data_IF_821246210708
#
_entry.id   IF_821246210708
#
_cell.length_a   1.000
_cell.length_b   1.000
_cell.length_c   1.000
_cell.angle_alpha   90.00
_cell.angle_beta   90.00
_cell.angle_gamma   90.00
#
_symmetry.space_group_name_H-M   'P 1'
#
loop_
_entity.id
_entity.type
_entity.pdbx_description
1 polymer ?
#
# COMPACT_ATOMS: atom_id res chain seq x y z
N UNK A 1 -1.96 -14.65 -27.89
CA UNK A 1 -0.42 -14.22 -27.95
C UNK A 1 -0.14 -12.85 -27.13
N UNK A 2 0.57 -12.55 -25.98
CA UNK A 2 0.40 -11.48 -25.03
C UNK A 2 2.35 -11.42 -24.99
N UNK A 3 3.41 -11.95 -25.58
CA UNK A 3 4.66 -11.70 -25.05
C UNK A 3 4.84 -10.57 -24.03
N UNK A 4 4.69 -10.70 -22.57
CA UNK A 4 5.21 -10.14 -21.74
C UNK A 4 6.55 -8.79 -21.98
N UNK A 5 6.06 -7.40 -22.37
CA UNK A 5 7.28 -7.13 -22.04
C UNK A 5 7.97 -6.96 -21.25
N UNK A 6 9.60 -7.68 -21.34
CA UNK A 6 10.44 -7.41 -20.30
C UNK A 6 11.60 -6.31 -20.51
N UNK A 7 11.35 -5.37 -19.36
CA UNK A 7 11.79 -4.35 -18.91
C UNK A 7 13.03 -4.33 -18.40
N UNK A 8 14.06 -3.82 -18.68
CA UNK A 8 15.34 -3.92 -18.02
C UNK A 8 15.64 -4.02 -16.84
N UNK A 9 15.98 -4.69 -15.93
CA UNK A 9 15.89 -4.77 -14.17
C UNK A 9 16.03 -3.38 -14.22
N UNK A 10 16.81 -2.80 -14.54
CA UNK A 10 17.42 -0.78 -14.06
C UNK A 10 16.28 0.25 -14.17
N UNK A 11 15.50 -0.12 -15.36
CA UNK A 11 14.54 0.55 -16.14
C UNK A 11 13.40 0.62 -15.10
N UNK A 12 12.79 -1.11 -14.79
CA UNK A 12 11.86 -1.69 -13.66
C UNK A 12 12.49 -0.40 -12.28
N UNK A 13 13.27 -0.80 -11.92
CA UNK A 13 13.82 0.06 -10.47
C UNK A 13 13.51 1.41 -10.80
N UNK A 14 13.68 2.25 -11.35
CA UNK A 14 14.16 3.48 -11.84
C UNK A 14 12.30 4.00 -11.51
N UNK A 15 11.56 3.25 -12.23
CA UNK A 15 9.82 3.35 -12.34
C UNK A 15 9.66 2.95 -11.15
N UNK A 16 9.40 2.06 -10.69
CA UNK A 16 8.98 1.61 -8.88
C UNK A 16 9.70 3.00 -7.96
N UNK A 17 11.23 3.30 -7.73
CA UNK A 17 11.64 4.36 -7.19
C UNK A 17 10.94 5.69 -7.75
N UNK A 18 10.53 6.20 -8.89
CA UNK A 18 10.56 7.39 -9.57
C UNK A 18 8.91 7.67 -9.23
N UNK A 19 8.16 6.23 -8.76
CA UNK A 19 6.70 6.38 -8.46
C UNK A 19 6.57 6.54 -6.70
N UNK A 20 7.66 6.13 -6.34
CA UNK A 20 7.14 6.75 -4.76
C UNK A 20 7.56 7.78 -4.51
N UNK A 21 8.38 8.08 -5.63
CA UNK A 21 9.10 10.04 -5.69
C UNK A 21 7.72 10.71 -5.58
N UNK A 22 6.85 10.13 -6.52
CA UNK A 22 5.51 10.95 -7.31
C UNK A 22 4.65 11.16 -6.35
N UNK A 23 4.49 10.40 -5.60
CA UNK A 23 3.93 9.91 -4.23
C UNK A 23 4.53 10.92 -3.29
N UNK A 24 5.32 11.31 -2.78
CA UNK A 24 6.14 12.38 -2.16
C UNK A 24 5.75 13.61 -2.57
N UNK A 25 6.07 13.63 -3.52
CA UNK A 25 6.00 14.89 -4.19
C UNK A 25 5.03 16.01 -4.95
N UNK A 26 3.88 15.25 -5.15
CA UNK A 26 2.99 15.68 -5.94
C UNK A 26 1.34 15.99 -5.33
N UNK A 27 1.19 17.15 -4.60
CA UNK A 27 0.26 17.50 -3.86
C UNK A 27 -0.93 16.58 -4.33
N UNK A 28 -1.87 15.37 -3.58
CA UNK A 28 -2.97 14.33 -4.38
C UNK A 28 -2.36 13.18 -3.99
N UNK A 29 -1.01 12.93 -4.59
CA UNK A 29 -0.68 11.59 -4.40
C UNK A 29 -1.33 10.86 -5.74
N UNK A 30 -1.10 11.38 -6.61
CA UNK A 30 -1.23 11.51 -8.01
C UNK A 30 0.15 11.15 -8.84
N UNK A 31 0.62 11.55 -8.31
CA UNK A 31 2.60 11.75 -9.07
C UNK A 31 2.66 10.41 -9.27
N UNK A 32 2.75 9.35 -8.54
CA UNK A 32 3.00 8.19 -8.76
C UNK A 32 2.20 7.60 -9.75
N UNK A 33 0.70 7.45 -9.47
CA UNK A 33 0.61 6.43 -11.00
C UNK A 33 0.47 7.24 -12.43
N UNK A 34 0.54 8.51 -12.09
CA UNK A 34 0.69 9.62 -13.27
C UNK A 34 2.67 9.23 -13.87
N UNK A 35 3.46 8.76 -13.07
CA UNK A 35 4.90 8.47 -13.11
C UNK A 35 4.32 7.29 -14.00
N UNK A 36 3.90 6.30 -13.67
CA UNK A 36 4.12 5.18 -13.80
C UNK A 36 3.67 4.80 -14.92
N UNK A 37 2.14 5.66 -15.32
CA UNK A 37 1.58 5.46 -16.11
C UNK A 37 2.11 6.36 -17.62
N UNK A 38 2.81 8.05 -17.46
CA UNK A 38 3.89 8.21 -18.65
C UNK A 38 5.41 6.92 -19.15
N UNK A 39 5.89 6.35 -17.98
CA UNK A 39 6.74 5.81 -18.04
C UNK A 39 6.52 4.59 -18.95
N UNK A 40 5.44 3.68 -18.38
CA UNK A 40 4.86 2.67 -19.05
C UNK A 40 4.39 2.92 -20.40
N UNK A 41 4.12 3.93 -20.84
CA UNK A 41 3.16 4.67 -22.34
C UNK A 41 4.22 4.72 -22.92
N UNK A 42 5.24 5.01 -22.80
CA UNK A 42 6.59 5.21 -23.51
C UNK A 42 7.17 3.98 -23.49
N UNK A 43 7.08 2.83 -22.91
CA UNK A 43 7.72 1.56 -23.33
C UNK A 43 6.67 0.95 -23.89
N UNK A 44 5.62 1.03 -24.78
CA UNK A 44 4.78 0.55 -25.59
C UNK A 44 4.10 -0.17 -25.13
N UNK A 45 4.00 -0.26 -23.77
CA UNK A 45 2.59 -1.19 -22.55
C UNK A 45 1.27 -0.66 -23.32
N UNK A 46 0.32 -1.32 -23.17
CA UNK A 46 -0.86 -0.84 -23.88
C UNK A 46 -1.88 -0.49 -22.18
N UNK A 47 -2.88 0.63 -21.81
CA UNK A 47 -3.56 0.80 -21.02
C UNK A 47 -4.25 -0.17 -20.48
N UNK A 48 -4.69 -1.49 -21.02
CA UNK A 48 -5.34 -2.65 -20.54
C UNK A 48 -4.23 -3.43 -19.68
N UNK A 49 -2.93 -3.59 -20.27
CA UNK A 49 -1.78 -4.44 -19.16
C UNK A 49 -1.50 -3.45 -18.00
N UNK A 50 -1.22 -2.25 -18.49
CA UNK A 50 -0.96 -1.66 -17.06
C UNK A 50 -2.43 -1.54 -16.53
N UNK A 51 -3.44 -1.92 -16.19
CA UNK A 51 -4.31 -1.87 -15.37
C UNK A 51 -4.23 -2.60 -15.06
N UNK A 52 -4.09 -4.31 -15.72
CA UNK A 52 -4.00 -5.40 -14.96
C UNK A 52 -3.28 -6.06 -14.18
N UNK A 53 -1.66 -5.56 -15.03
CA UNK A 53 -0.41 -5.31 -13.95
C UNK A 53 -0.94 -4.82 -12.46
N UNK A 54 -1.36 -3.34 -12.33
CA UNK A 54 -1.80 -2.88 -11.34
C UNK A 54 -2.39 -3.13 -10.49
N UNK A 55 -3.72 -4.30 -10.75
CA UNK A 55 -4.36 -4.94 -10.01
C UNK A 55 -4.00 -6.48 -9.45
N UNK A 56 -3.25 -7.01 -10.17
CA UNK A 56 -2.55 -8.32 -9.82
C UNK A 56 -1.66 -7.56 -8.46
N UNK A 57 -1.27 -6.92 -8.41
CA UNK A 57 -0.14 -6.18 -7.67
C UNK A 57 -0.30 -6.15 -6.29
N UNK A 58 -1.60 -5.85 -6.25
CA UNK A 58 -2.44 -5.38 -4.90
C UNK A 58 -2.97 -6.36 -4.22
N UNK A 59 -3.55 -7.68 -4.32
CA UNK A 59 -3.03 -8.91 -3.40
C UNK A 59 -1.92 -9.32 -3.48
N UNK A 60 -1.17 -9.18 -3.83
CA UNK A 60 0.53 -9.81 -3.30
C UNK A 60 0.78 -8.39 -2.33
N UNK A 61 0.85 -6.97 -2.87
CA UNK A 61 1.49 -6.23 -1.37
C UNK A 61 0.23 -6.35 0.05
N UNK A 62 -0.90 -6.85 -0.78
CA UNK A 62 -1.67 -6.77 0.90
C UNK A 62 -1.42 -8.31 1.54
N UNK A 63 -0.46 -9.33 1.30
CA UNK A 63 -0.38 -10.68 1.83
C UNK A 63 0.29 -9.78 3.18
N UNK A 64 1.24 -9.19 3.54
CA UNK A 64 2.11 -9.02 4.95
C UNK A 64 0.48 -8.65 5.59
N UNK A 65 -0.27 -8.01 5.20
CA UNK A 65 -1.30 -7.09 6.38
C UNK A 65 -2.40 -8.43 6.67
N UNK A 66 -2.62 -8.96 5.35
CA UNK A 66 -3.72 -9.83 5.55
C UNK A 66 -3.22 -11.26 6.58
N UNK A 67 -2.01 -11.59 5.96
CA UNK A 67 -1.15 -12.36 7.52
C UNK A 67 -1.22 -12.03 8.50
N UNK A 68 -1.00 -10.50 9.39
CA UNK A 68 -0.60 -10.08 9.99
C UNK A 68 -2.09 -10.05 10.86
N UNK A 69 -3.25 -9.51 10.16
CA UNK A 69 -4.50 -9.47 10.66
C UNK A 69 -4.63 -10.82 11.43
N UNK A 70 -4.53 -11.69 10.83
CA UNK A 70 -4.66 -13.14 10.84
C UNK A 70 -3.91 -13.41 12.40
N UNK A 71 -2.84 -12.98 12.29
CA UNK A 71 -2.18 -13.66 13.49
C UNK A 71 -2.42 -12.68 14.69
N UNK A 72 -2.86 -11.22 14.43
CA UNK A 72 -3.24 -10.30 15.39
C UNK A 72 -4.35 -11.03 16.57
N UNK A 73 -5.81 -10.90 14.85
CA UNK A 73 -6.59 -11.58 15.54
C UNK A 73 -6.41 -13.00 16.23
N UNK A 74 -6.14 -13.88 15.77
CA UNK A 74 -5.84 -15.32 16.80
C UNK A 74 -5.66 -14.77 18.02
N UNK A 75 -4.07 -13.94 18.46
CA UNK A 75 -3.36 -13.87 19.30
C UNK A 75 -4.83 -12.60 20.25
N UNK A 76 -5.57 -12.33 20.08
CA UNK A 76 -6.44 -11.36 20.68
C UNK A 76 -7.95 -12.62 21.10
N UNK A 77 -8.25 -13.60 20.13
CA UNK A 77 -9.14 -14.62 20.70
C UNK A 77 -8.19 -15.82 21.89
N UNK A 78 -7.17 -15.88 21.88
CA UNK A 78 -6.34 -17.03 22.68
C UNK A 78 -6.11 -15.85 23.91
N UNK A 79 -6.21 -14.41 24.29
CA UNK A 79 -5.52 -14.03 24.61
C UNK A 79 -3.93 -14.02 25.24
N UNK A 80 -2.90 -13.99 23.78
CA UNK A 80 -1.89 -14.47 23.69
C UNK A 80 -1.38 -12.83 23.60
N UNK A 81 -1.17 -12.28 24.58
CA UNK A 81 -0.44 -10.70 24.33
C UNK A 81 -0.30 -9.46 25.34
N UNK A 82 0.79 -9.28 25.67
CA UNK A 82 0.43 -7.64 26.80
C UNK A 82 -0.03 -6.80 25.94
N UNK A 83 -1.12 -6.48 25.05
CA UNK A 83 -1.62 -5.35 24.26
C UNK A 83 -2.25 -4.70 25.27
N UNK A 84 -2.79 -3.73 26.13
CA UNK A 84 -3.83 -3.31 26.31
C UNK A 84 -4.96 -2.19 25.45
N UNK A 85 -4.47 -3.09 24.52
CA UNK A 85 -5.66 -2.39 23.18
C UNK A 85 -6.61 -3.05 23.46
N UNK A 86 -8.07 -2.62 23.48
CA UNK A 86 -9.22 -2.92 23.68
C UNK A 86 -9.67 -3.96 22.27
N UNK A 87 -9.91 -5.12 22.63
CA UNK A 87 -10.48 -6.25 21.82
C UNK A 87 -11.03 -6.38 20.22
N UNK A 88 -11.92 -5.18 20.63
CA UNK A 88 -12.23 -4.29 19.39
C UNK A 88 -11.27 -3.54 18.61
N UNK A 89 -10.00 -3.00 19.13
CA UNK A 89 -9.46 -2.56 17.88
C UNK A 89 -8.27 -3.64 17.86
N UNK A 90 -7.83 -4.98 18.63
CA UNK A 90 -7.42 -5.67 18.10
C UNK A 90 -8.02 -6.70 17.04
N UNK A 91 -9.42 -7.22 17.14
CA UNK A 91 -10.14 -7.49 15.85
C UNK A 91 -9.88 -6.84 14.60
N UNK A 92 -10.01 -5.50 14.84
CA UNK A 92 -10.07 -4.59 13.44
C UNK A 92 -9.65 -5.43 12.36
N UNK A 93 -8.43 -5.50 12.33
CA UNK A 93 -7.90 -5.92 10.80
C UNK A 93 -8.56 -7.01 10.33
N UNK A 94 -8.98 -7.95 11.06
CA UNK A 94 -9.74 -9.11 10.89
C UNK A 94 -10.87 -8.85 10.30
N UNK A 95 -11.82 -7.88 11.27
CA UNK A 95 -13.04 -7.42 10.49
C UNK A 95 -13.05 -6.49 9.30
N UNK A 96 -11.52 -6.25 9.19
CA UNK A 96 -11.39 -5.41 7.88
C UNK A 96 -11.73 -6.39 6.73
N UNK A 97 -10.63 -7.57 6.61
CA UNK A 97 -10.65 -8.32 5.51
C UNK A 97 -11.76 -8.61 5.48
N UNK A 98 -12.79 -9.11 6.41
CA UNK A 98 -14.09 -10.22 6.28
C UNK A 98 -15.03 -9.36 5.47
N UNK A 99 -15.01 -7.74 5.69
CA UNK A 99 -15.31 -6.93 5.19
C UNK A 99 -15.43 -6.48 3.40
N UNK A 100 -14.24 -5.81 3.53
CA UNK A 100 -13.53 -6.03 2.08
C UNK A 100 -13.78 -7.48 1.32
N UNK A 101 -13.46 -8.31 1.74
CA UNK A 101 -13.83 -10.05 1.20
C UNK A 101 -15.34 -10.05 0.42
N UNK A 102 -16.41 -9.60 1.76
CA UNK A 102 -17.57 -9.92 1.75
C UNK A 102 -17.92 -8.81 0.14
N UNK A 103 -17.62 -7.86 0.40
CA UNK A 103 -18.00 -6.44 -0.54
C UNK A 103 -17.41 -7.10 -1.94
N UNK A 104 -16.12 -7.26 -2.32
CA UNK A 104 -15.65 -7.66 -3.27
C UNK A 104 -16.31 -8.98 -3.89
N UNK A 105 -16.99 -10.06 -3.19
CA UNK A 105 -17.97 -11.37 -3.39
C UNK A 105 -19.23 -11.03 -3.83
N UNK A 106 -19.80 -9.63 -3.12
CA UNK A 106 -20.83 -9.19 -3.32
C UNK A 106 -20.95 -8.50 -5.11
N UNK A 107 -20.13 -7.86 -4.96
CA UNK A 107 -19.56 -6.86 -6.24
C UNK A 107 -19.36 -7.98 -7.58
N UNK A 108 -18.56 -9.41 -7.54
CA UNK A 108 -18.54 -10.18 -8.65
C UNK A 108 -20.33 -10.59 -9.06
N UNK A 109 -20.69 -11.06 -7.15
CA UNK A 109 -21.99 -11.71 -8.26
C UNK A 109 -23.24 -10.51 -8.38
N UNK A 110 -22.91 -9.28 -7.62
CA UNK A 110 -23.62 -8.51 -9.01
C UNK A 110 -23.54 -7.96 -9.95
N UNK A 111 -21.46 -8.35 -10.37
CA UNK A 111 -22.21 -7.90 -11.29
C UNK A 111 -22.30 -8.58 -13.15
N UNK A 112 -22.49 -10.15 -12.63
CA UNK A 112 -22.96 -11.12 -12.93
C UNK A 112 -24.98 -11.45 -12.78
N UNK A 113 -25.68 -9.96 -12.49
CA UNK A 113 -26.78 -10.48 -11.79
C UNK A 113 -26.88 -9.00 -12.45
N UNK A 114 -27.87 -8.65 -12.89
CA UNK A 114 -28.77 -7.17 -14.23
C UNK A 114 -28.22 -6.03 -12.74
N UNK A 115 -27.91 -5.32 -13.21
CA UNK A 115 -28.12 -3.54 -13.26
C UNK A 115 -28.31 -3.34 -11.80
N UNK A 116 -27.13 -2.52 -11.01
CA UNK A 116 -27.03 -2.06 -10.22
C UNK A 116 -27.47 -0.69 -10.16
N UNK A 117 -28.17 -0.12 -9.43
CA UNK A 117 -28.97 1.72 -9.55
C UNK A 117 -27.38 2.06 -9.01
N UNK A 118 -27.05 3.07 -9.23
CA UNK A 118 -25.80 4.01 -8.76
C UNK A 118 -25.20 5.21 -10.12
N UNK A 119 -24.61 6.15 -9.33
CA UNK A 119 -23.97 7.04 -10.08
C UNK A 119 -23.44 6.78 -11.63
N UNK A 120 -23.88 6.92 -13.28
CA UNK A 120 -23.28 6.05 -14.30
C UNK A 120 -21.56 5.97 -14.18
N UNK A 121 -21.23 7.28 -13.90
CA UNK A 121 -19.58 7.42 -13.76
C UNK A 121 -19.02 6.55 -13.10
N UNK A 122 -19.45 6.36 -12.10
CA UNK A 122 -18.71 5.06 -10.89
C UNK A 122 -19.23 3.53 -11.53
N UNK A 123 -20.17 3.59 -11.86
CA UNK A 123 -20.47 2.30 -12.51
C UNK A 123 -19.95 1.93 -13.49
N UNK A 124 -19.55 2.48 -14.33
CA UNK A 124 -18.66 2.06 -15.28
C UNK A 124 -17.37 1.48 -15.44
N UNK A 125 -16.56 2.92 -14.08
CA UNK A 125 -15.21 2.02 -13.95
C UNK A 125 -15.30 1.34 -12.96
N UNK A 126 -16.10 1.32 -11.97
CA UNK A 126 -16.20 -0.57 -11.44
C UNK A 126 -16.96 -1.57 -12.16
N UNK A 127 -17.35 -1.33 -13.34
CA UNK A 127 -17.97 -2.69 -14.50
C UNK A 127 -16.63 -2.98 -14.93
N UNK A 128 -15.76 -1.78 -15.59
CA UNK A 128 -14.30 -2.14 -16.20
C UNK A 128 -13.37 -2.77 -15.35
N UNK A 129 -13.28 -2.31 -14.14
CA UNK A 129 -12.42 -2.98 -13.23
C UNK A 129 -12.42 -4.45 -12.30
N UNK A 130 -14.41 -4.55 -12.66
CA UNK A 130 -14.44 -6.16 -12.10
C UNK A 130 -14.25 -6.78 -13.28
N UNK A 131 -14.60 -6.70 -14.82
CA UNK A 131 -14.32 -7.25 -15.76
C UNK A 131 -12.96 -7.79 -15.92
N UNK A 132 -11.82 -6.93 -15.76
CA UNK A 132 -10.24 -6.98 -15.70
C UNK A 132 -10.28 -7.17 -14.41
N UNK A 133 -10.73 -7.89 -13.15
CA UNK A 133 -10.45 -8.21 -11.97
C UNK A 133 -9.92 -9.82 -12.19
N UNK A 134 -10.61 -10.69 -12.70
CA UNK A 134 -10.67 -12.02 -13.04
C UNK A 134 -9.08 -12.18 -13.52
N UNK A 135 -8.74 -11.37 -14.83
CA UNK A 135 -7.55 -11.57 -15.17
C UNK A 135 -6.30 -10.94 -14.29
N UNK A 136 -6.36 -9.73 -13.49
CA UNK A 136 -5.56 -9.40 -12.27
C UNK A 136 -5.26 -10.15 -11.15
N UNK A 137 -6.34 -11.31 -10.77
CA UNK A 137 -6.28 -12.53 -10.05
C UNK A 137 -5.46 -13.58 -10.22
N UNK A 138 -6.02 -13.71 -11.97
CA UNK A 138 -5.27 -15.08 -12.10
C UNK A 138 -3.76 -14.53 -12.51
N UNK A 139 -3.38 -13.37 -12.71
CA UNK A 139 -1.96 -13.02 -13.17
C UNK A 139 -1.29 -12.84 -11.68
N UNK A 140 -2.47 -12.23 -10.25
CA UNK A 140 -1.64 -12.56 -9.22
C UNK A 140 -1.15 -13.96 -8.42
N UNK A 141 -2.25 -14.48 -8.93
CA UNK A 141 -2.13 -15.99 -8.72
C UNK A 141 -0.57 -17.28 -9.80
N UNK A 142 -0.35 -16.28 -10.73
CA UNK A 142 1.12 -17.08 -11.12
C UNK A 142 2.10 -16.13 -10.36
N UNK A 143 2.03 -14.99 -10.02
CA UNK A 143 3.14 -13.69 -9.61
C UNK A 143 3.21 -14.23 -7.97
N UNK A 144 2.23 -15.01 -6.78
CA UNK A 144 2.73 -15.88 -6.14
C UNK A 144 3.62 -16.25 -6.03
N UNK A 145 3.75 -17.35 -7.29
CA UNK A 145 4.91 -18.34 -7.42
C UNK A 145 6.19 -18.04 -7.56
N UNK A 146 6.37 -16.48 -7.63
CA UNK A 146 7.60 -15.50 -6.95
C UNK A 146 7.76 -15.57 -6.16
N UNK A 147 9.02 -16.53 -5.52
CA UNK A 147 9.27 -16.02 -4.27
C UNK A 147 9.91 -14.60 -4.27
N UNK A 148 10.46 -13.80 -4.42
CA UNK A 148 10.63 -12.27 -5.11
C UNK A 148 9.80 -11.21 -4.40
N UNK A 149 8.44 -11.36 -5.29
CA UNK A 149 7.23 -10.84 -5.06
C UNK A 149 7.01 -11.02 -4.05
N UNK A 150 6.79 -12.34 -2.94
CA UNK A 150 6.07 -11.96 -1.50
C UNK A 150 7.49 -11.83 -1.16
N UNK A 151 8.42 -12.09 -0.86
CA UNK A 151 9.66 -11.38 -0.19
C UNK A 151 9.67 -9.55 0.08
N UNK A 152 9.92 -8.87 -1.11
CA UNK A 152 9.86 -7.60 -1.37
C UNK A 152 8.89 -7.26 -1.11
N UNK A 153 7.31 -7.39 -0.98
CA UNK A 153 6.07 -7.13 -0.27
C UNK A 153 6.35 -7.49 1.45
N UNK A 154 6.76 -8.09 1.69
CA UNK A 154 7.20 -8.73 3.39
C UNK A 154 8.54 -7.52 3.90
N UNK A 155 9.27 -7.85 2.89
CA UNK A 155 10.57 -6.59 3.61
C UNK A 155 10.03 -5.55 3.46
N UNK A 156 9.46 -4.59 2.53
CA UNK A 156 8.96 -3.05 2.53
C UNK A 156 8.18 -3.06 3.96
N UNK A 157 6.83 -4.01 3.92
CA UNK A 157 6.05 -4.04 5.06
C UNK A 157 6.78 -4.01 6.40
N UNK A 158 7.80 -4.72 6.64
CA UNK A 158 8.64 -4.87 7.79
C UNK A 158 9.42 -4.03 7.92
N UNK A 159 10.18 -3.26 7.32
CA UNK A 159 11.00 -2.03 6.77
C UNK A 159 10.15 -0.88 7.64
N UNK A 160 9.17 -0.52 6.68
CA UNK A 160 7.91 0.05 7.65
C UNK A 160 8.05 -0.11 8.83
N UNK A 161 7.28 -1.19 9.53
CA UNK A 161 7.27 -1.25 10.74
C UNK A 161 8.62 -1.31 11.75
N UNK A 162 9.84 -1.42 11.26
CA UNK A 162 10.64 -1.38 11.67
C UNK A 162 11.15 -0.18 11.95
N UNK A 163 11.05 0.95 11.29
CA UNK A 163 11.26 2.47 11.05
C UNK A 163 10.29 2.69 11.91
N UNK A 164 9.01 2.69 12.05
CA UNK A 164 8.27 2.82 13.42
C UNK A 164 8.25 2.51 14.75
N UNK A 165 9.09 1.27 15.05
CA UNK A 165 9.41 0.58 16.19
C UNK A 165 10.91 1.52 16.46
N UNK A 166 12.22 1.58 15.43
CA UNK A 166 12.94 2.26 15.78
C UNK A 166 13.09 3.82 16.34
N UNK A 167 12.05 4.08 15.61
CA UNK A 167 11.32 5.59 16.51
C UNK A 167 10.98 5.69 17.51
N UNK A 168 10.33 4.67 18.00
CA UNK A 168 9.86 4.52 19.56
C UNK A 168 11.12 4.62 20.51
N UNK A 169 11.93 3.29 20.00
CA UNK A 169 12.99 2.79 21.05
C UNK A 169 14.16 4.38 20.80
N UNK A 170 14.40 4.81 19.80
CA UNK A 170 15.30 6.22 19.96
C UNK A 170 14.47 7.35 21.21
N UNK A 171 13.18 7.52 21.58
CA UNK A 171 12.48 8.02 22.12
C UNK A 171 12.50 7.54 23.27
N UNK A 172 13.04 6.58 23.49
CA UNK A 172 13.18 5.89 24.90
C UNK A 172 11.41 4.72 25.42
N UNK A 173 10.75 4.76 24.60
CA UNK A 173 9.75 4.22 24.28
C UNK A 173 9.74 2.84 24.18
N UNK A 174 8.57 1.97 24.60
CA UNK A 174 8.74 0.45 24.22
C UNK A 174 7.15 -0.24 24.15
N UNK A 175 6.72 0.53 22.79
CA UNK A 175 4.96 -0.53 23.04
C UNK A 175 5.45 -1.42 22.57
N UNK A 176 4.22 -2.63 22.39
CA UNK A 176 4.70 -4.37 21.95
C UNK A 176 4.56 -3.55 20.94
N UNK A 177 5.30 -5.26 20.00
CA UNK A 177 5.17 -4.95 18.71
C UNK A 177 3.93 -5.18 18.27
N UNK A 178 3.34 -5.57 18.60
CA UNK A 178 1.82 -5.71 18.77
C UNK A 178 0.80 -4.63 18.25
N UNK A 179 1.05 -3.72 18.86
CA UNK A 179 0.82 -2.34 18.74
C UNK A 179 1.39 -1.90 17.94
N UNK A 180 2.35 -2.04 17.63
CA UNK A 180 3.45 -1.27 16.58
C UNK A 180 2.70 -1.67 15.29
N UNK A 181 2.38 -2.96 14.91
CA UNK A 181 2.26 -3.67 13.85
C UNK A 181 0.48 -3.31 13.77
N UNK A 182 -0.32 -3.15 15.00
CA UNK A 182 -1.88 -2.70 14.94
C UNK A 182 -1.58 -1.40 14.19
N UNK A 183 -1.03 -0.49 14.96
CA UNK A 183 -0.82 0.84 14.41
C UNK A 183 -0.53 1.37 13.29
N UNK A 184 0.14 0.54 12.66
CA UNK A 184 0.69 1.09 10.81
C UNK A 184 -0.38 0.18 10.58
N UNK A 185 -1.02 -0.82 10.77
CA UNK A 185 -1.69 -1.36 9.52
C UNK A 185 -3.00 -0.69 9.61
N UNK A 186 -3.74 -0.19 10.52
CA UNK A 186 -4.90 0.52 10.88
C UNK A 186 -4.95 2.23 10.53
N UNK A 187 -3.80 2.47 10.53
CA UNK A 187 -2.80 4.22 10.28
C UNK A 187 -2.93 4.22 8.80
N UNK A 188 -2.57 3.23 8.23
CA UNK A 188 -2.95 3.21 6.57
C UNK A 188 -4.01 3.55 6.34
N UNK A 189 -5.23 2.89 6.33
CA UNK A 189 -6.57 3.33 6.42
C UNK A 189 -6.84 5.07 6.17
N UNK A 190 -5.91 5.80 6.43
CA UNK A 190 -6.11 7.14 6.60
C UNK A 190 -5.44 7.84 5.26
N UNK A 191 -5.27 6.80 4.08
CA UNK A 191 -4.66 6.97 3.04
C UNK A 191 -5.77 6.74 1.81
N UNK A 192 -7.01 6.24 2.94
CA UNK A 192 -8.13 6.70 2.10
C UNK A 192 -8.73 7.95 1.26
N UNK A 193 -8.40 8.67 2.43
CA UNK A 193 -8.67 10.29 2.62
C UNK A 193 -8.31 11.19 1.97
N UNK A 194 -8.62 11.51 0.57
CA UNK A 194 -7.95 11.88 -0.69
C UNK A 194 -6.99 13.45 -0.06
N UNK A 195 -6.29 13.25 0.68
CA UNK A 195 -5.28 14.79 1.55
C UNK A 195 -4.28 15.05 0.42
N UNK A 196 -4.53 16.00 0.20
CA UNK A 196 -3.07 16.84 -0.84
C UNK A 196 -1.67 16.02 0.08
N UNK A 197 -0.76 15.51 -0.28
CA UNK A 197 0.20 15.13 -0.18
C UNK A 197 0.44 14.06 0.35
N UNK A 198 -0.54 13.52 1.03
CA UNK A 198 -0.19 12.14 1.47
C UNK A 198 0.03 11.70 3.11
N UNK A 199 -0.27 13.19 3.73
CA UNK A 199 0.17 13.83 4.52
C UNK A 199 -1.22 14.00 5.51
N UNK A 200 -1.42 13.83 6.56
CA UNK A 200 -2.90 14.69 7.44
C UNK A 200 -4.18 13.30 7.79
N UNK A 201 -3.65 11.89 6.94
CA UNK A 201 -4.47 11.07 7.20
C UNK A 201 -4.42 9.87 7.88
N UNK A 202 -2.93 9.46 7.62
CA UNK A 202 -2.46 8.23 8.52
C UNK A 202 -1.71 8.91 9.46
N UNK A 203 -1.02 9.98 9.89
CA UNK A 203 -0.53 10.12 11.00
C UNK A 203 -1.79 10.57 12.27
N UNK A 204 -3.02 11.28 11.95
CA UNK A 204 -3.81 11.09 13.42
C UNK A 204 -4.35 9.83 13.31
N UNK A 205 -4.68 8.82 12.36
CA UNK A 205 -5.03 7.69 12.47
C UNK A 205 -3.78 6.73 13.43
N UNK A 206 -2.95 6.76 12.84
CA UNK A 206 -2.10 6.05 13.83
C UNK A 206 -1.47 6.18 15.07
N UNK A 207 -1.58 7.45 14.74
CA UNK A 207 -1.28 8.02 16.45
C UNK A 207 -2.42 7.91 17.35
N UNK A 208 -3.65 7.88 17.11
CA UNK A 208 -5.11 7.29 17.66
C UNK A 208 -5.24 5.71 17.93
N UNK A 209 -4.50 4.86 16.67
CA UNK A 209 -4.45 3.32 17.27
C UNK A 209 -3.46 3.55 18.31
N UNK A 210 -2.47 3.79 18.50
CA UNK A 210 -1.60 3.76 19.72
C UNK A 210 -1.50 4.71 20.68
N UNK A 211 -2.38 5.40 20.73
CA UNK A 211 -3.10 6.07 22.20
C UNK A 211 -4.22 5.55 22.78
N UNK A 212 -4.91 4.90 21.60
CA UNK A 212 -6.54 3.75 22.32
C UNK A 212 -5.65 2.54 22.84
N UNK A 213 -4.49 2.23 22.08
CA UNK A 213 -3.47 0.92 23.10
C UNK A 213 -3.13 1.29 23.87
N UNK A 214 -3.00 2.59 24.72
CA UNK A 214 -2.35 2.55 25.83
C UNK A 214 -1.14 3.86 25.99
N UNK A 215 -0.42 3.68 24.64
CA UNK A 215 0.78 4.30 24.85
C UNK A 215 0.58 6.10 24.96
N UNK A 216 1.22 6.60 25.66
CA UNK A 216 1.12 7.75 25.46
C UNK A 216 1.30 9.17 24.48
N UNK A 217 -0.06 10.26 24.31
CA UNK A 217 0.08 10.84 23.15
C UNK A 217 1.22 11.54 22.32
N UNK A 218 2.05 11.98 23.50
CA UNK A 218 3.66 12.49 23.00
C UNK A 218 4.94 11.36 22.63
N UNK A 219 5.04 10.57 22.89
CA UNK A 219 6.15 9.83 22.02
C UNK A 219 5.18 9.03 21.15
N UNK A 220 3.81 8.75 21.06
CA UNK A 220 3.50 8.28 19.98
C UNK A 220 3.30 9.47 18.52
N UNK A 221 3.08 10.86 19.00
CA UNK A 221 2.82 11.37 18.02
C UNK A 221 4.55 11.67 17.67
N UNK A 222 5.57 12.07 18.25
CA UNK A 222 6.83 11.97 18.19
C UNK A 222 7.24 11.06 17.36
N UNK A 223 7.11 9.46 17.93
CA UNK A 223 7.23 8.55 16.94
C UNK A 223 6.51 8.57 15.69
N UNK A 224 5.66 8.62 15.42
CA UNK A 224 4.46 8.88 13.90
C UNK A 224 5.04 9.89 13.26
N UNK A 225 5.87 11.35 13.78
CA UNK A 225 6.20 12.57 13.02
C UNK A 225 8.15 11.80 12.77
N UNK A 226 8.70 11.10 13.64
CA UNK A 226 9.92 10.57 13.00
C UNK A 226 9.66 9.39 11.74
N UNK A 227 8.65 8.53 12.10
CA UNK A 227 8.84 7.39 11.18
C UNK A 227 8.04 8.28 9.73
N UNK A 228 7.35 9.35 9.32
CA UNK A 228 6.70 9.92 8.15
C UNK A 228 8.08 10.90 7.74
N UNK A 229 8.73 11.70 8.54
CA UNK A 229 9.88 12.31 8.32
C UNK A 229 10.80 11.00 7.37
N UNK A 230 11.21 10.14 8.34
CA UNK A 230 12.04 9.26 7.39
C UNK A 230 11.60 8.79 6.14
N UNK A 231 10.21 8.04 6.07
CA UNK A 231 9.72 7.42 4.77
C UNK A 231 9.30 8.75 3.61
N UNK A 232 8.61 9.37 4.26
CA UNK A 232 8.83 10.79 2.83
C UNK A 232 9.83 11.37 2.47
N UNK A 233 10.86 11.61 3.38
CA UNK A 233 12.19 11.73 3.00
C UNK A 233 12.96 10.87 2.25
N UNK A 234 12.58 9.61 2.43
CA UNK A 234 13.88 8.41 1.55
C UNK A 234 12.99 8.00 -0.01
N UNK A 235 11.07 8.34 0.28
CA UNK A 235 10.49 8.53 -0.71
C UNK A 235 10.70 9.45 -1.91
N UNK A 236 10.75 10.77 -1.09
CA UNK A 236 11.03 12.29 -2.07
C UNK A 236 12.51 12.05 -2.61
N UNK A 237 13.34 11.63 -1.84
CA UNK A 237 14.69 11.97 -2.29
C UNK A 237 15.08 10.62 -3.24
N UNK A 238 14.57 9.39 -3.14
CA UNK A 238 14.97 8.40 -3.67
C UNK A 238 13.90 8.72 -4.99
N UNK A 239 13.17 9.30 -4.91
CA UNK A 239 11.99 9.50 -6.22
C UNK A 239 12.54 10.52 -6.85
N UNK A 240 13.16 11.55 -6.49
CA UNK A 240 14.08 12.84 -7.06
C UNK A 240 15.13 12.19 -8.12
N UNK A 241 15.83 11.80 -7.33
CA UNK A 241 17.29 10.93 -7.69
C UNK A 241 16.72 10.14 -8.97
N UNK A 242 15.86 9.08 -9.35
CA UNK A 242 15.01 8.17 -10.07
C UNK A 242 14.85 9.12 -11.13
N UNK A 243 14.17 10.10 -11.40
CA UNK A 243 13.57 11.13 -12.01
C UNK A 243 14.54 11.83 -12.50
N UNK A 244 15.52 12.40 -12.26
CA UNK A 244 16.72 13.16 -12.63
C UNK A 244 17.80 12.08 -13.49
N UNK A 245 17.67 10.35 -13.14
CA UNK A 245 18.48 9.71 -14.21
C UNK A 245 17.74 9.51 -15.29
N UNK A 246 16.33 9.25 -15.02
CA UNK A 246 15.47 9.21 -16.06
C UNK A 246 15.85 10.17 -17.25
N UNK A 247 15.50 11.39 -17.09
CA UNK A 247 15.86 12.62 -17.63
C UNK A 247 17.14 12.57 -17.96
N UNK A 248 18.44 12.16 -17.25
CA UNK A 248 19.75 12.07 -18.07
C UNK A 248 20.25 10.95 -19.11
N UNK A 249 18.79 9.79 -19.12
CA UNK A 249 19.08 9.14 -20.06
C UNK A 249 18.19 9.21 -21.35
N UNK A 250 17.20 10.07 -20.92
CA UNK A 250 16.54 10.43 -22.29
C UNK A 250 17.52 11.60 -23.34
N UNK A 251 18.01 12.48 -22.31
CA UNK A 251 19.27 13.41 -23.05
C UNK A 251 20.58 12.92 -23.95
N UNK A 252 20.76 11.49 -23.34
CA UNK A 252 21.62 10.83 -24.59
C UNK A 252 21.47 9.87 -25.43
N UNK A 253 19.57 9.40 -25.47
CA UNK A 253 19.37 8.69 -26.31
C UNK A 253 19.00 10.06 -27.72
N UNK A 254 19.14 10.61 -27.64
CA UNK A 254 18.17 12.15 -28.55
C UNK A 254 20.04 12.94 -28.83
N UNK A 255 20.91 12.73 -27.99
CA UNK A 255 22.28 13.21 -29.04
C UNK A 255 23.06 12.28 -29.68
#
# INVERSE_FOLDING_TARGET
>A
SRDPIRLRRTRSTQVAVGELGGFAVVPTGLGGPALRFWAMRRSGMSLRMLIVRTISHAPIFNVPYVAAALVLGACALFHIGSARAPVALALAPVGLVVIVTAVVLALLRAGGAGRPRGPARWRELAREGLAIAPDGLRDAWALRRSPFALLGACAYWAGDCGVLWAAFQGLGAAPSLQVIVLAYMLGQLGNILPLPGGVGGVEPATVGVLTASGVALAPAAAAVLCYRAISLGMQGTGGALAFAALLGAERRAVA
#
